data_IF_584340531295
#
_entry.id   IF_584340531295
#
_cell.length_a   1.000
_cell.length_b   1.000
_cell.length_c   1.000
_cell.angle_alpha   90.00
_cell.angle_beta   90.00
_cell.angle_gamma   90.00
#
_symmetry.space_group_name_H-M   'P 1'
#
loop_
_entity.id
_entity.type
_entity.pdbx_description
1 polymer ?
#
# COMPACT_ATOMS: atom_id res chain seq x y z
N UNK A 1 19.38 -37.61 -34.81
CA UNK A 1 18.56 -38.55 -34.57
C UNK A 1 18.26 -37.28 -33.15
N UNK A 2 16.74 -37.20 -32.58
CA UNK A 2 16.21 -36.25 -31.49
C UNK A 2 16.40 -36.94 -30.25
N UNK A 3 16.69 -35.95 -29.64
CA UNK A 3 16.57 -35.83 -28.11
C UNK A 3 15.14 -36.00 -27.42
N UNK A 4 15.30 -36.57 -26.19
CA UNK A 4 13.39 -36.93 -25.50
C UNK A 4 12.48 -35.32 -25.19
N UNK A 5 11.86 -34.58 -25.92
CA UNK A 5 11.53 -33.66 -25.19
C UNK A 5 10.97 -33.95 -24.24
N UNK A 6 11.89 -33.11 -23.14
CA UNK A 6 10.75 -33.36 -21.47
C UNK A 6 9.68 -32.28 -21.26
N UNK A 7 8.36 -33.48 -21.34
CA UNK A 7 7.47 -32.42 -20.93
C UNK A 7 7.05 -31.70 -19.94
N UNK A 8 7.44 -30.65 -19.80
CA UNK A 8 7.28 -29.40 -18.66
C UNK A 8 5.37 -29.20 -18.45
N UNK A 9 5.52 -29.97 -17.26
CA UNK A 9 3.93 -30.66 -16.84
C UNK A 9 3.50 -28.94 -16.62
N UNK A 10 2.35 -28.80 -17.13
CA UNK A 10 1.23 -27.84 -17.23
C UNK A 10 1.13 -27.78 -15.72
N UNK A 11 1.29 -26.72 -15.18
CA UNK A 11 0.74 -26.30 -13.66
C UNK A 11 0.05 -26.32 -13.34
N UNK A 12 -0.70 -27.28 -12.10
CA UNK A 12 -1.85 -27.55 -11.50
C UNK A 12 -2.25 -26.24 -10.95
N UNK A 13 -2.38 -25.32 -11.63
CA UNK A 13 -3.11 -24.20 -10.96
C UNK A 13 -4.29 -24.42 -10.04
N UNK A 14 -4.05 -24.25 -8.55
CA UNK A 14 -4.83 -24.35 -7.62
C UNK A 14 -5.89 -23.39 -7.52
N UNK A 15 -6.45 -23.26 -7.80
CA UNK A 15 -7.48 -22.32 -8.50
C UNK A 15 -7.86 -21.60 -6.56
N UNK A 16 -7.13 -21.07 -6.85
CA UNK A 16 -6.97 -20.03 -5.17
C UNK A 16 -8.31 -18.92 -5.01
N UNK A 17 -9.40 -19.09 -4.84
CA UNK A 17 -10.61 -18.30 -5.30
C UNK A 17 -10.29 -16.81 -4.86
N UNK A 18 -10.31 -15.84 -5.69
CA UNK A 18 -10.54 -14.38 -5.01
C UNK A 18 -11.60 -14.16 -3.98
N UNK A 19 -10.59 -13.48 -3.01
CA UNK A 19 -10.85 -13.03 -1.81
C UNK A 19 -11.12 -11.61 -1.75
N UNK A 20 -12.38 -11.31 -1.71
CA UNK A 20 -13.69 -9.81 -1.64
C UNK A 20 -13.44 -9.08 -0.33
N UNK A 21 -12.76 -7.90 -0.44
CA UNK A 21 -13.11 -7.32 0.77
C UNK A 21 -13.52 -5.68 0.34
N UNK A 22 -14.21 -5.21 1.65
CA UNK A 22 -15.09 -3.69 1.37
C UNK A 22 -13.61 -3.01 2.07
N UNK A 23 -13.49 -1.44 1.56
CA UNK A 23 -12.32 -0.64 2.44
C UNK A 23 -13.24 0.22 2.58
N UNK A 24 -13.37 0.91 3.40
CA UNK A 24 -14.75 1.75 4.48
C UNK A 24 -13.74 2.92 5.03
N UNK A 25 -14.37 3.97 5.35
CA UNK A 25 -14.23 5.14 5.54
C UNK A 25 -12.87 5.98 5.10
N UNK A 26 -13.18 5.91 3.80
CA UNK A 26 -12.08 6.63 3.14
C UNK A 26 -12.33 7.69 3.40
N UNK A 27 -11.74 9.16 3.31
CA UNK A 27 -11.97 10.68 3.57
C UNK A 27 -12.41 11.15 2.57
N UNK A 28 -13.35 11.98 2.14
CA UNK A 28 -13.50 12.84 0.83
C UNK A 28 -12.42 13.59 0.00
N UNK A 29 -11.34 14.08 0.71
CA UNK A 29 -10.24 14.34 0.48
C UNK A 29 -9.34 13.57 -0.51
N UNK A 30 -9.37 12.00 0.10
CA UNK A 30 -8.17 11.12 -0.09
C UNK A 30 -8.59 10.58 -2.09
N UNK A 31 -7.78 10.49 -3.06
CA UNK A 31 -7.33 9.97 -3.93
C UNK A 31 -6.58 8.81 -4.53
N UNK A 32 -6.66 8.35 -5.59
CA UNK A 32 -6.18 6.88 -5.52
C UNK A 32 -4.27 6.83 -5.30
N UNK A 33 -3.88 8.24 -5.70
CA UNK A 33 -2.56 8.19 -4.86
C UNK A 33 -2.17 8.16 -4.06
N UNK A 34 -3.15 8.92 -2.70
CA UNK A 34 -2.45 8.74 -1.27
C UNK A 34 -2.83 7.19 -0.88
N UNK A 35 -3.89 6.43 -1.78
CA UNK A 35 -4.61 5.20 -1.07
C UNK A 35 -3.12 4.32 -1.49
N UNK A 36 -2.61 4.71 -2.72
CA UNK A 36 -1.32 3.99 -2.88
C UNK A 36 -0.05 4.04 -2.09
N UNK A 37 -0.24 5.34 -1.13
CA UNK A 37 0.98 5.27 -0.66
C UNK A 37 0.53 4.80 0.39
N UNK A 38 -0.55 4.76 1.19
CA UNK A 38 -1.20 4.55 2.65
C UNK A 38 -1.24 2.71 2.58
N UNK A 39 -1.55 1.91 1.50
CA UNK A 39 -1.57 0.64 1.56
C UNK A 39 -0.69 0.19 0.62
N UNK A 40 0.91 0.76 0.57
CA UNK A 40 2.06 0.85 -0.28
C UNK A 40 2.88 -0.80 0.04
N UNK A 41 3.11 -1.32 1.01
CA UNK A 41 3.56 -2.56 1.67
C UNK A 41 2.33 -3.98 1.59
N UNK A 42 1.14 -3.84 1.25
CA UNK A 42 0.82 -4.60 0.73
C UNK A 42 0.22 -4.32 -0.82
N UNK A 43 0.53 -3.30 -1.57
CA UNK A 43 0.83 -3.20 -3.09
C UNK A 43 1.87 -3.53 -3.75
N UNK A 44 2.89 -3.63 -2.87
CA UNK A 44 4.00 -3.76 -3.73
C UNK A 44 4.49 -4.82 -3.65
N UNK A 45 4.43 -5.83 -2.58
CA UNK A 45 4.18 -6.91 -1.66
C UNK A 45 3.00 -8.07 -2.89
N UNK A 46 2.42 -7.37 -3.62
CA UNK A 46 1.45 -7.84 -4.46
C UNK A 46 0.06 -8.77 -3.77
N UNK A 47 -0.45 -8.28 -2.94
CA UNK A 47 -1.72 -8.81 -2.28
C UNK A 47 -2.46 -8.36 -2.60
N UNK A 48 -3.42 -7.31 -3.32
CA UNK A 48 -4.35 -6.95 -4.55
C UNK A 48 -4.43 -7.70 -5.40
N UNK A 49 -5.27 -8.76 -6.01
CA UNK A 49 -5.72 -8.86 -6.91
C UNK A 49 -6.05 -7.46 -7.77
N UNK A 50 -7.46 -7.09 -7.61
CA UNK A 50 -7.61 -5.66 -7.75
C UNK A 50 -8.07 -4.62 -6.66
N UNK A 51 -7.47 -3.34 -6.61
CA UNK A 51 -8.08 -2.33 -6.17
C UNK A 51 -7.77 -0.87 -7.36
N UNK A 52 -8.87 -0.60 -7.52
CA UNK A 52 -9.34 0.43 -8.85
C UNK A 52 -10.33 1.46 -7.93
N UNK A 53 -10.19 2.57 -7.10
CA UNK A 53 -10.72 3.52 -6.23
C UNK A 53 -11.02 3.86 -7.30
N UNK A 54 -12.44 4.41 -7.28
CA UNK A 54 -13.60 5.20 -8.07
C UNK A 54 -14.16 5.78 -6.49
N UNK A 55 -15.05 7.44 -6.25
CA UNK A 55 -15.81 7.82 -5.65
C UNK A 55 -17.04 7.24 -5.64
N UNK A 56 -17.08 6.00 -4.64
CA UNK A 56 -18.19 5.61 -4.39
C UNK A 56 -18.42 6.28 -2.83
N UNK A 57 -19.63 6.93 -2.53
CA UNK A 57 -20.03 7.56 -1.50
C UNK A 57 -20.47 5.73 -0.39
N UNK A 58 -20.40 6.18 0.86
CA UNK A 58 -20.83 5.40 1.79
C UNK A 58 -22.50 5.40 2.51
N UNK A 59 -22.98 6.45 2.68
CA UNK A 59 -24.21 6.56 2.93
C UNK A 59 -24.29 7.95 1.62
N UNK A 60 -25.92 8.10 1.28
CA UNK A 60 -26.58 9.50 0.40
C UNK A 60 -25.54 10.61 1.22
N UNK A 61 -25.51 11.71 0.41
CA UNK A 61 -25.71 13.18 1.25
C UNK A 61 -26.47 13.01 1.17
N UNK A 62 -26.75 13.98 2.89
CA UNK A 62 -27.82 15.32 3.06
C UNK A 62 -27.90 15.82 2.30
N UNK A 63 -28.87 16.82 1.95
CA UNK A 63 -29.49 17.72 1.21
C UNK A 63 -28.52 18.98 0.91
N UNK A 64 -27.63 19.46 0.48
CA UNK A 64 -26.43 20.29 0.33
C UNK A 64 -24.56 19.54 0.63
N UNK A 65 -24.59 18.79 1.46
CA UNK A 65 -23.58 18.43 1.71
C UNK A 65 -22.44 17.08 1.19
N UNK A 66 -21.76 17.37 0.75
CA UNK A 66 -20.60 16.73 0.05
C UNK A 66 -20.28 15.44 0.86
N UNK A 67 -20.44 13.71 0.43
CA UNK A 67 -20.20 12.93 1.44
C UNK A 67 -19.14 12.66 2.04
N UNK A 68 -18.36 12.72 3.58
CA UNK A 68 -17.49 13.16 4.33
C UNK A 68 -16.53 11.49 3.84
N UNK A 69 -17.23 10.22 3.86
CA UNK A 69 -16.80 9.32 3.87
C UNK A 69 -17.03 8.57 2.33
N UNK A 70 -16.05 7.33 1.86
CA UNK A 70 -16.24 7.10 0.66
C UNK A 70 -15.63 5.03 0.94
N UNK A 71 -16.38 4.65 0.08
CA UNK A 71 -15.93 2.95 -0.29
C UNK A 71 -15.38 2.60 -1.39
N UNK A 72 -14.40 1.46 -1.24
CA UNK A 72 -14.21 0.51 -2.45
C UNK A 72 -14.06 -0.78 -1.89
N UNK A 73 -15.10 -1.70 -3.29
CA UNK A 73 -14.47 -2.81 -2.94
C UNK A 73 -13.02 -3.33 -3.82
N UNK A 74 -12.52 -4.47 -2.98
CA UNK A 74 -11.55 -4.67 -3.41
C UNK A 74 -11.17 -6.23 -3.27
N UNK A 75 -10.19 -6.48 -4.32
CA UNK A 75 -10.02 -8.21 -4.66
C UNK A 75 -8.54 -8.35 -4.26
N UNK A 76 -8.64 -9.68 -3.20
CA UNK A 76 -7.51 -9.30 -2.48
C UNK A 76 -6.91 -11.24 -2.76
N UNK A 77 -5.66 -11.30 -2.98
CA UNK A 77 -4.64 -12.76 -3.42
C UNK A 77 -5.37 -13.45 -2.10
N UNK A 78 -5.65 -15.06 -2.27
CA UNK A 78 -6.04 -16.31 -1.44
C UNK A 78 -4.79 -16.23 -0.25
N UNK A 79 -5.54 -16.38 1.02
CA UNK A 79 -5.04 -15.86 2.28
C UNK A 79 -4.38 -14.71 2.83
N UNK A 80 -3.84 -13.91 2.05
CA UNK A 80 -3.58 -12.38 2.35
C UNK A 80 -4.60 -11.64 2.19
N UNK A 81 -5.92 -11.98 2.41
CA UNK A 81 -7.33 -10.94 3.17
C UNK A 81 -7.42 -11.02 4.55
N UNK A 82 -6.55 -12.36 5.41
CA UNK A 82 -6.38 -11.60 6.50
C UNK A 82 -5.59 -10.85 7.13
N UNK A 83 -4.43 -10.62 6.79
CA UNK A 83 -3.41 -10.04 6.54
C UNK A 83 -3.79 -8.23 6.27
N UNK A 84 -4.23 -8.41 5.92
CA UNK A 84 -5.10 -6.74 5.00
C UNK A 84 -5.56 -6.55 5.99
N UNK A 85 -6.61 -7.10 6.35
CA UNK A 85 -7.58 -6.56 7.72
C UNK A 85 -6.75 -6.54 9.19
N UNK A 86 -5.70 -7.56 9.43
CA UNK A 86 -4.52 -7.44 10.81
C UNK A 86 -3.92 -5.91 9.93
N UNK A 87 -3.24 -5.47 8.92
CA UNK A 87 -2.90 -4.17 9.03
C UNK A 87 -3.25 -3.15 9.04
N UNK A 88 -4.27 -2.78 8.26
CA UNK A 88 -4.68 -1.73 8.10
C UNK A 88 -6.46 -1.27 8.61
N UNK A 89 -7.19 -2.35 9.07
CA UNK A 89 -8.47 -2.17 9.51
C UNK A 89 -7.71 -1.48 11.12
N UNK A 90 -8.88 -0.46 11.46
CA UNK A 90 -8.94 0.31 12.71
C UNK A 90 -7.86 1.46 12.72
N UNK A 91 -6.29 1.54 12.03
CA UNK A 91 -5.72 2.24 11.58
C UNK A 91 -6.69 3.53 11.38
N UNK A 92 -5.72 4.83 12.00
CA UNK A 92 -5.98 6.25 11.27
C UNK A 92 -5.50 6.17 9.59
N UNK A 93 -6.45 7.13 9.37
CA UNK A 93 -6.53 7.17 7.60
C UNK A 93 -4.47 8.64 7.81
N UNK A 94 -3.93 8.39 7.27
CA UNK A 94 -2.63 9.15 6.68
C UNK A 94 -2.72 10.15 5.97
N UNK A 95 -2.54 11.20 5.34
CA UNK A 95 -2.46 12.84 5.02
C UNK A 95 -1.38 12.41 4.03
N UNK A 96 -0.90 13.82 2.86
CA UNK A 96 0.42 13.96 2.10
C UNK A 96 0.97 14.45 3.85
N UNK A 97 2.43 13.73 3.61
CA UNK A 97 3.53 14.35 4.77
C UNK A 97 3.07 14.31 6.35
N UNK A 98 2.51 13.05 6.74
CA UNK A 98 2.70 12.45 7.76
C UNK A 98 0.97 12.76 8.54
N UNK A 99 -0.10 14.36 7.52
CA UNK A 99 -0.89 14.82 8.69
C UNK A 99 -1.82 13.36 8.71
N UNK A 100 -2.75 13.40 10.37
CA UNK A 100 -3.46 12.52 10.60
C UNK A 100 -4.66 13.15 9.92
N UNK A 101 -5.74 12.29 9.50
CA UNK A 101 -7.08 12.68 9.35
C UNK A 101 -7.78 11.88 9.85
N UNK A 102 -9.40 12.67 9.69
CA UNK A 102 -10.56 12.24 10.57
C UNK A 102 -11.08 10.60 10.06
N UNK A 103 -11.85 10.17 10.52
CA UNK A 103 -11.98 8.61 10.75
C UNK A 103 -10.97 7.73 10.80
N UNK A 104 -11.22 6.49 10.41
CA UNK A 104 -10.43 5.02 10.63
C UNK A 104 -10.70 4.37 9.06
N UNK A 105 -9.60 3.65 8.71
CA UNK A 105 -9.57 2.27 7.85
C UNK A 105 -10.45 1.21 8.63
N UNK A 106 -11.65 0.75 7.71
CA UNK A 106 -12.17 -0.10 8.17
C UNK A 106 -12.15 -1.30 6.50
N UNK A 107 -12.11 -2.33 7.15
CA UNK A 107 -11.72 -3.16 6.21
C UNK A 107 -12.65 -4.54 6.29
N UNK A 108 -14.01 -4.95 6.10
CA UNK A 108 -15.08 -5.66 6.33
C UNK A 108 -14.35 -6.65 5.04
N UNK A 109 -14.71 -7.89 5.44
CA UNK A 109 -14.25 -9.28 4.49
C UNK A 109 -15.75 -9.53 3.97
N UNK A 110 -16.14 -9.83 2.69
CA UNK A 110 -17.44 -9.86 2.13
C UNK A 110 -17.82 -11.49 1.87
N UNK A 111 -18.82 -12.04 2.59
CA UNK A 111 -18.79 -13.29 2.07
C UNK A 111 -19.59 -13.86 0.88
N UNK A 112 -18.84 -14.26 0.02
CA UNK A 112 -20.24 -15.18 -1.29
C UNK A 112 -21.11 -15.92 -0.96
N UNK A 113 -22.18 -15.76 -1.21
CA UNK A 113 -23.26 -16.50 -1.63
C UNK A 113 -22.83 -17.69 -2.53
N UNK A 114 -22.81 -18.75 -2.45
CA UNK A 114 -22.72 -19.65 -3.28
C UNK A 114 -24.46 -20.11 -3.39
N UNK A 115 -25.03 -20.01 -4.88
CA UNK A 115 -25.91 -19.90 -5.59
C UNK A 115 -26.35 -21.76 -6.31
N UNK A 116 -26.65 -22.35 -5.10
CA UNK A 116 -27.35 -23.41 -5.14
C UNK A 116 -28.96 -23.54 -5.79
N UNK A 117 -29.39 -23.55 -7.01
CA UNK A 117 -31.27 -23.25 -7.08
C UNK A 117 -31.96 -24.20 -6.68
N UNK A 118 -31.73 -24.49 -5.23
CA UNK A 118 -32.60 -25.18 -4.65
C UNK A 118 -33.19 -24.15 -3.28
N UNK A 119 -34.92 -24.13 -3.28
CA UNK A 119 -35.70 -23.97 -2.92
C UNK A 119 -35.75 -23.95 -1.10
N UNK A 120 -35.72 -23.03 -0.38
CA UNK A 120 -35.70 -23.00 0.76
C UNK A 120 -36.37 -21.63 1.54
N UNK A 121 -37.50 -21.53 2.24
CA UNK A 121 -37.61 -20.31 3.35
C UNK A 121 -37.17 -20.22 4.39
N UNK A 122 -36.83 -19.09 4.98
CA UNK A 122 -36.93 -18.57 6.22
C UNK A 122 -35.39 -19.41 7.22
N UNK A 123 -34.64 -18.59 6.60
CA UNK A 123 -33.73 -18.23 8.30
C UNK A 123 -33.17 -17.00 8.21
N UNK A 124 -33.69 -15.98 9.61
CA UNK A 124 -33.37 -14.94 9.30
C UNK A 124 -32.69 -14.30 9.94
N UNK A 125 -31.29 -14.65 10.00
CA UNK A 125 -30.01 -14.23 10.57
C UNK A 125 -28.86 -13.57 9.29
N UNK A 126 -29.58 -13.78 8.10
CA UNK A 126 -29.08 -13.56 6.88
C UNK A 126 -28.04 -12.30 6.20
N UNK A 127 -26.62 -12.15 7.24
CA UNK A 127 -26.10 -11.12 7.33
C UNK A 127 -25.56 -11.19 5.37
N UNK A 128 -25.91 -10.44 4.37
CA UNK A 128 -25.84 -9.94 3.04
C UNK A 128 -24.49 -11.05 2.20
N UNK A 129 -24.79 -12.57 1.79
CA UNK A 129 -24.09 -13.24 1.08
C UNK A 129 -24.17 -12.75 -0.38
N UNK A 130 -22.85 -12.24 -1.38
CA UNK A 130 -23.46 -11.13 -2.77
C UNK A 130 -22.35 -12.39 -3.63
N UNK A 131 -23.26 -12.79 -4.86
CA UNK A 131 -22.87 -13.20 -5.44
C UNK A 131 -21.24 -12.67 -6.48
N UNK A 132 -20.45 -13.98 -6.62
CA UNK A 132 -19.31 -13.30 -7.18
C UNK A 132 -19.26 -12.87 -8.30
N UNK A 133 -20.23 -13.24 -9.33
CA UNK A 133 -20.81 -12.82 -10.14
C UNK A 133 -21.55 -10.95 -10.37
N UNK A 134 -21.77 -10.83 -9.42
CA UNK A 134 -22.23 -8.96 -9.48
C UNK A 134 -21.34 -8.22 -8.91
N UNK A 135 -20.30 -9.25 -8.09
CA UNK A 135 -18.62 -8.19 -7.83
C UNK A 135 -18.41 -8.59 -8.98
N UNK A 136 -17.80 -8.94 -10.09
CA UNK A 136 -17.41 -9.17 -11.09
C UNK A 136 -17.73 -7.40 -12.12
N UNK A 137 -18.96 -7.60 -12.07
CA UNK A 137 -19.77 -6.63 -12.69
C UNK A 137 -19.58 -5.07 -12.63
N UNK A 138 -18.80 -5.03 -11.61
CA UNK A 138 -18.74 -3.54 -10.95
C UNK A 138 -17.43 -2.80 -11.00
N UNK A 139 -17.95 -1.76 -12.11
CA UNK A 139 -16.14 -0.80 -12.74
C UNK A 139 -15.02 -1.08 -11.97
N UNK A 140 -15.13 -1.24 -10.74
CA UNK A 140 -14.44 -1.06 -9.53
C UNK A 140 -13.37 -2.71 -9.58
N UNK A 141 -14.11 -3.59 -10.20
CA UNK A 141 -12.84 -4.41 -10.94
C UNK A 141 -13.00 -4.73 -12.73
N UNK A 142 -13.11 -3.83 -13.19
CA UNK A 142 -12.89 -3.18 -14.62
C UNK A 142 -11.88 -2.45 -15.03
N UNK A 143 -10.42 -3.00 -14.14
CA UNK A 143 -9.63 -1.24 -14.13
C UNK A 143 -8.91 -1.22 -15.77
N UNK A 144 -8.26 -0.04 -16.14
CA UNK A 144 -8.08 0.01 -17.78
C UNK A 144 -6.50 -1.03 -17.55
N UNK A 145 -6.10 -1.53 -18.83
CA UNK A 145 -5.35 -3.02 -19.00
C UNK A 145 -3.84 -2.07 -18.76
N UNK A 146 -3.35 -1.12 -18.57
CA UNK A 146 -1.87 -0.46 -18.56
C UNK A 146 -1.83 -0.60 -16.58
N UNK A 147 -3.02 -0.88 -16.15
CA UNK A 147 -2.91 -0.83 -14.63
C UNK A 147 -4.00 -2.17 -14.46
N UNK A 148 -3.36 -3.58 -14.05
CA UNK A 148 -3.95 -4.59 -14.38
C UNK A 148 -4.38 -4.48 -12.81
N UNK A 149 -4.22 -4.46 -11.98
CA UNK A 149 -4.29 -4.29 -10.23
C UNK A 149 -5.17 -3.58 -10.04
N UNK A 150 -5.77 -2.41 -11.21
CA UNK A 150 -6.32 -1.05 -10.07
C UNK A 150 -5.42 -0.15 -9.89
N UNK A 151 -6.10 1.28 -10.48
CA UNK A 151 -5.43 2.58 -9.86
C UNK A 151 -4.52 2.28 -8.43
N UNK A 152 -5.23 2.00 -7.24
CA UNK A 152 -4.09 1.66 -6.24
C UNK A 152 -3.36 0.52 -6.46
N UNK A 153 -4.06 -0.73 -6.78
CA UNK A 153 -3.19 -2.08 -6.51
C UNK A 153 -2.10 -2.05 -7.19
N UNK A 154 -2.30 -1.84 -8.74
CA UNK A 154 -1.13 -2.07 -9.55
C UNK A 154 0.18 -1.00 -9.09
N UNK A 155 1.44 -2.34 -8.48
CA UNK A 155 2.81 -2.11 -7.80
C UNK A 155 3.65 -0.80 -8.70
N UNK A 156 4.63 -0.11 -8.35
CA UNK A 156 5.14 0.48 -8.49
C UNK A 156 6.11 -0.36 -9.76
N UNK A 157 6.62 -1.50 -9.77
CA UNK A 157 7.12 -2.13 -10.75
C UNK A 157 6.93 -1.90 -12.02
N UNK A 158 5.10 -2.36 -12.08
CA UNK A 158 4.63 -2.68 -13.82
C UNK A 158 4.72 -1.39 -13.92
N UNK A 159 4.86 0.14 -13.28
CA UNK A 159 4.55 1.00 -13.86
C UNK A 159 6.00 1.51 -14.68
N UNK A 160 7.26 1.15 -13.55
CA UNK A 160 8.23 1.29 -13.96
C UNK A 160 8.54 0.70 -15.67
N UNK A 161 8.41 -0.55 -15.57
CA UNK A 161 8.37 -1.71 -17.01
C UNK A 161 7.62 -1.20 -18.14
N UNK A 162 6.28 -0.38 -17.33
CA UNK A 162 5.72 0.22 -18.53
C UNK A 162 6.19 1.45 -18.98
N UNK A 163 6.93 1.80 -18.47
CA UNK A 163 7.98 3.52 -18.47
C UNK A 163 9.03 3.50 -18.99
N UNK A 164 9.54 2.47 -19.18
CA UNK A 164 11.08 1.66 -19.59
C UNK A 164 11.13 1.20 -21.02
N UNK A 165 9.52 0.69 -21.11
CA UNK A 165 9.44 0.07 -22.29
C UNK A 165 8.38 1.50 -23.31
N UNK A 166 8.21 2.41 -23.00
CA UNK A 166 7.37 3.56 -23.75
C UNK A 166 5.90 3.22 -23.49
N UNK A 167 5.27 2.50 -22.81
CA UNK A 167 4.29 1.93 -23.27
C UNK A 167 3.38 2.69 -22.34
N UNK A 168 3.29 3.78 -21.46
CA UNK A 168 2.69 4.62 -20.35
C UNK A 168 3.06 5.79 -21.33
N UNK A 169 1.44 6.68 -21.24
CA UNK A 169 1.59 7.85 -21.77
C UNK A 169 2.18 8.99 -20.85
N UNK A 170 3.00 10.23 -21.08
CA UNK A 170 3.27 10.88 -20.12
C UNK A 170 2.25 11.70 -19.67
N UNK A 171 1.28 12.09 -19.89
CA UNK A 171 0.33 12.83 -19.53
C UNK A 171 -0.55 11.95 -18.01
N UNK A 172 0.04 10.52 -18.04
CA UNK A 172 -0.80 9.66 -17.41
C UNK A 172 0.15 9.45 -16.29
N UNK A 173 1.53 9.13 -16.42
CA UNK A 173 2.56 9.18 -15.60
C UNK A 173 2.50 10.58 -14.31
N UNK A 174 2.02 12.13 -15.29
CA UNK A 174 1.90 13.22 -14.16
C UNK A 174 0.55 12.99 -13.37
N UNK A 175 -0.60 12.51 -14.06
CA UNK A 175 -1.58 11.78 -13.50
C UNK A 175 -1.15 10.84 -11.93
N UNK A 176 -0.78 9.68 -12.45
CA UNK A 176 -0.57 8.87 -11.47
C UNK A 176 0.09 9.06 -10.20
N UNK A 177 0.35 9.96 -10.40
CA UNK A 177 2.09 10.65 -9.27
C UNK A 177 2.40 9.50 -8.13
N UNK A 178 3.61 8.87 -9.16
CA UNK A 178 4.34 7.97 -8.48
C UNK A 178 5.29 8.35 -7.80
N UNK A 179 5.21 7.90 -6.94
CA UNK A 179 6.77 8.34 -6.08
C UNK A 179 7.67 7.31 -6.05
N UNK A 180 8.63 7.66 -7.42
CA UNK A 180 9.97 7.20 -7.68
C UNK A 180 10.98 6.87 -6.59
N UNK A 181 11.36 6.19 -5.91
CA UNK A 181 12.44 5.93 -4.80
C UNK A 181 13.16 7.26 -5.75
N UNK A 182 14.02 8.01 -4.92
CA UNK A 182 14.51 9.26 -5.88
C UNK A 182 16.07 8.16 -5.70
N UNK A 183 16.34 8.56 -7.19
CA UNK A 183 17.85 7.43 -7.25
C UNK A 183 19.00 8.09 -6.73
N UNK A 184 19.03 8.23 -5.22
CA UNK A 184 19.96 7.89 -4.39
C UNK A 184 20.92 7.01 -5.24
N UNK A 185 22.09 7.55 -5.57
CA UNK A 185 23.20 6.60 -5.99
C UNK A 185 23.54 5.36 -5.52
N UNK A 186 23.49 4.39 -5.87
CA UNK A 186 23.56 2.50 -5.29
C UNK A 186 25.30 3.05 -4.63
N UNK A 187 25.37 3.98 -3.78
CA UNK A 187 26.62 3.69 -3.46
C UNK A 187 26.95 1.96 -2.56
N UNK A 188 28.04 1.51 -3.50
CA UNK A 188 28.70 -0.21 -3.31
C UNK A 188 28.68 0.01 -1.81
N UNK A 189 28.74 0.63 -1.24
CA UNK A 189 29.29 0.68 0.51
C UNK A 189 27.99 0.52 0.92
N UNK A 190 26.94 1.53 1.34
CA UNK A 190 25.80 1.97 1.58
C UNK A 190 24.79 0.76 2.58
N UNK A 191 24.52 -0.42 1.74
CA UNK A 191 23.99 -1.64 1.94
C UNK A 191 25.03 -3.19 2.58
N UNK A 192 25.62 -2.69 3.40
CA UNK A 192 26.64 -3.69 3.67
C UNK A 192 25.73 -4.26 5.12
N UNK A 193 25.13 -5.66 4.87
CA UNK A 193 24.92 -6.26 6.15
C UNK A 193 25.75 -6.73 7.47
N UNK A 194 25.63 -5.76 8.55
CA UNK A 194 26.67 -5.91 9.16
C UNK A 194 25.76 -6.63 10.62
N UNK A 195 26.26 -8.05 10.66
CA UNK A 195 26.06 -8.74 11.97
C UNK A 195 26.12 -7.96 13.54
N UNK A 196 25.98 -7.06 14.32
CA UNK A 196 25.97 -6.81 14.99
C UNK A 196 26.11 -7.88 16.46
N UNK A 197 26.85 -8.23 16.75
CA UNK A 197 27.12 -8.91 17.91
C UNK A 197 26.37 -8.85 19.15
N UNK A 198 25.62 -9.67 19.85
CA UNK A 198 24.81 -9.37 20.55
C UNK A 198 23.15 -9.08 20.60
N UNK A 199 23.11 -8.45 19.19
CA UNK A 199 21.63 -8.50 18.89
C UNK A 199 20.80 -9.07 18.95
N UNK A 200 19.51 -9.68 19.98
CA UNK A 200 18.35 -10.29 19.70
C UNK A 200 17.24 -9.92 18.99
N UNK A 201 16.55 -10.26 18.09
CA UNK A 201 16.18 -10.42 17.33
C UNK A 201 14.50 -10.02 17.67
N UNK A 202 13.63 -9.19 18.54
CA UNK A 202 12.96 -9.08 19.25
C UNK A 202 11.45 -8.70 18.34
N UNK A 203 10.42 -9.59 18.26
CA UNK A 203 9.78 -9.97 17.48
C UNK A 203 8.52 -8.64 17.61
N UNK A 204 8.89 -7.72 16.81
CA UNK A 204 7.80 -6.14 16.76
C UNK A 204 6.97 -6.90 16.29
N UNK A 205 5.66 -5.81 16.60
CA UNK A 205 4.57 -6.18 15.70
C UNK A 205 4.87 -5.67 14.77
N UNK A 206 3.53 -6.03 13.50
CA UNK A 206 4.16 -5.77 12.30
C UNK A 206 3.69 -4.61 11.63
N UNK A 207 4.28 -3.64 12.19
CA UNK A 207 4.16 -1.99 11.70
C UNK A 207 4.16 -1.54 10.64
N UNK A 208 3.03 -0.66 10.47
CA UNK A 208 2.50 -0.51 8.54
C UNK A 208 3.42 0.94 8.66
N UNK A 209 3.57 1.05 7.23
CA UNK A 209 4.35 2.79 7.35
C UNK A 209 4.03 2.95 5.68
N UNK A 210 3.46 4.52 5.45
CA UNK A 210 3.26 4.69 4.39
C UNK A 210 4.07 4.57 3.04
N UNK A 211 4.07 5.20 1.87
CA UNK A 211 5.51 4.90 0.77
C UNK A 211 6.34 6.11 1.23
N UNK A 212 5.92 6.74 1.79
CA UNK A 212 6.57 8.26 2.36
C UNK A 212 7.26 7.91 3.20
N UNK A 213 6.96 6.85 4.67
CA UNK A 213 7.94 6.39 5.72
C UNK A 213 6.85 6.80 7.09
N UNK A 214 5.56 7.86 7.10
CA UNK A 214 4.84 7.94 8.44
C UNK A 214 4.46 6.41 8.68
N UNK A 215 4.12 6.95 10.09
CA UNK A 215 3.59 5.37 10.91
C UNK A 215 1.91 5.27 10.41
N UNK A 216 1.71 4.10 10.35
CA UNK A 216 -0.02 3.80 10.35
C UNK A 216 -0.64 3.44 11.76
N UNK A 217 -0.27 4.35 12.96
CA UNK A 217 -0.49 4.11 14.41
C UNK A 217 -1.98 3.71 14.39
N UNK A 218 -2.64 2.91 15.77
CA UNK A 218 -4.02 3.51 16.38
C UNK A 218 -4.82 4.59 16.93
N UNK A 219 -3.38 5.19 17.80
CA UNK A 219 -3.82 6.17 18.43
C UNK A 219 -4.11 7.47 18.23
N UNK A 220 -4.83 8.40 18.83
CA UNK A 220 -4.76 9.47 18.41
C UNK A 220 -3.25 10.63 19.70
N UNK A 221 -2.21 9.68 19.63
CA UNK A 221 -1.52 10.20 20.59
C UNK A 221 -0.44 11.43 19.50
N UNK A 222 0.20 12.39 20.01
CA UNK A 222 1.58 13.36 19.25
C UNK A 222 2.52 11.50 18.56
N UNK A 223 2.85 11.64 18.09
CA UNK A 223 4.13 11.17 17.33
C UNK A 223 4.84 11.90 17.89
N UNK A 224 5.61 11.45 18.91
CA UNK A 224 6.93 11.74 19.47
C UNK A 224 8.22 11.33 18.57
N UNK A 225 9.23 11.53 17.80
CA UNK A 225 10.28 11.55 17.18
C UNK A 225 10.98 10.67 17.75
N UNK A 226 11.78 9.64 17.63
CA UNK A 226 12.65 8.92 18.53
C UNK A 226 14.09 10.12 18.50
N UNK A 227 13.84 10.79 19.13
CA UNK A 227 15.35 11.56 19.93
C UNK A 227 16.30 10.92 19.94
N UNK A 228 17.41 10.59 19.29
CA UNK A 228 18.52 9.17 19.34
C UNK A 228 18.85 10.37 20.50
N UNK A 229 18.95 9.86 21.90
CA UNK A 229 19.31 10.18 22.93
C UNK A 229 21.05 9.69 22.91
N UNK A 230 21.86 10.43 22.32
CA UNK A 230 23.26 9.94 22.63
C UNK A 230 23.52 9.94 23.89
N UNK A 231 24.50 8.65 24.45
CA UNK A 231 24.79 9.08 26.29
C UNK A 231 25.77 9.82 25.93
N UNK A 232 26.40 10.85 26.91
CA UNK A 232 27.49 11.61 27.37
C UNK A 232 28.78 10.64 28.08
N UNK A 233 29.89 10.85 27.03
CA UNK A 233 31.08 10.93 27.99
C UNK A 233 32.42 11.79 26.81
N UNK A 234 33.10 12.66 27.10
CA UNK A 234 34.31 13.10 28.08
C UNK A 234 35.48 12.34 27.73
N UNK A 235 36.65 12.64 27.63
CA UNK A 235 36.91 13.91 27.56
C UNK A 235 37.85 14.41 26.08
N UNK A 236 38.38 15.08 26.02
CA UNK A 236 39.67 15.72 26.54
C UNK A 236 40.06 17.36 25.64
N UNK A 237 41.22 18.05 26.37
CA UNK A 237 40.94 19.35 25.15
C UNK A 237 42.05 19.30 24.23
N UNK A 238 42.66 19.94 23.37
CA UNK A 238 43.74 20.69 22.80
C UNK A 238 43.49 21.92 22.42
N UNK A 239 44.07 23.11 22.75
CA UNK A 239 44.23 25.14 21.58
C UNK A 239 45.08 24.52 20.82
N UNK A 240 45.35 24.66 19.86
CA UNK A 240 46.57 24.77 18.52
C UNK A 240 46.44 26.30 17.63
N UNK A 241 46.92 27.03 17.61
CA UNK A 241 47.19 28.28 16.75
C UNK A 241 47.52 28.19 15.74
N UNK A 242 46.85 29.25 14.83
CA UNK A 242 47.64 29.98 13.64
C UNK A 242 47.75 29.04 12.70
N UNK A 243 48.17 29.76 11.16
CA UNK A 243 47.72 31.60 10.61
C UNK A 243 47.48 31.64 9.29
N UNK A 244 47.54 32.29 8.12
CA UNK A 244 47.30 32.72 7.24
C UNK A 244 47.31 31.85 5.74
N UNK A 245 47.00 31.93 4.73
CA UNK A 245 46.69 32.86 3.46
C UNK A 245 45.56 33.32 3.26
N UNK A 246 45.29 34.54 2.77
CA UNK A 246 44.09 35.29 1.81
C UNK A 246 44.34 35.35 0.30
N UNK A 247 43.59 35.87 -0.38
CA UNK A 247 43.44 36.33 -1.53
C UNK A 247 44.55 35.68 -3.00
N UNK A 248 43.89 35.24 -4.02
CA UNK A 248 44.50 35.47 -5.85
C UNK A 248 43.44 35.26 -6.64
N UNK A 249 43.13 36.10 -6.97
CA UNK A 249 42.33 36.44 -7.91
C UNK A 249 41.94 37.86 -8.38
N UNK A 250 42.16 38.61 -9.67
CA UNK A 250 41.79 39.37 -10.78
C UNK A 250 42.57 40.05 -11.57
N UNK A 251 43.53 39.57 -12.64
CA UNK A 251 43.42 40.48 -13.97
C UNK A 251 43.10 39.73 -15.14
#
# INVERSE_FOLDING_TARGET
>A
MAAPILSAGAGDGDVATARYCLVSGIPASLRSAQLRAYFSQFVESGGFLCFHYRHRPERPAAAGEEPRTRCCPVAVRPGRARRLVRLYSGKRWVGPGGASLPGRCVIRRVRLGARTDTDSRNDMAAGDSVAEADLKRLPEFNPPSFMPHGNVGTPLRVFLELIRACRLPPRVIKKLQLNFPKTGSSRRYGNVPFEYQDTETVIEEERVYTATGDEITEDEGPVARPEVTQPASTEEDEEGQEEEEELHSGD
#
